data_IF_967860189028
#
_entry.id   IF_967860189028
#
_cell.length_a   1.000
_cell.length_b   1.000
_cell.length_c   1.000
_cell.angle_alpha   90.00
_cell.angle_beta   90.00
_cell.angle_gamma   90.00
#
_symmetry.space_group_name_H-M   'P 1'
#
loop_
_entity.id
_entity.type
_entity.pdbx_description
1 polymer ?
#
# COMPACT_ATOMS: atom_id res chain seq x y z
N UNK A 1 -9.96 -12.48 -5.54
CA UNK A 1 -9.95 -11.79 -4.73
C UNK A 1 -8.21 -10.86 -5.01
N UNK A 2 -8.58 -9.50 -5.14
CA UNK A 2 -7.47 -9.07 -5.71
C UNK A 2 -6.76 -7.49 -4.80
N UNK A 3 -6.10 -7.85 -3.67
CA UNK A 3 -5.89 -7.24 -2.63
C UNK A 3 -4.75 -6.27 -2.90
N UNK A 4 -4.14 -5.77 -4.38
CA UNK A 4 -3.97 -4.77 -5.26
C UNK A 4 -4.47 -4.02 -5.61
N UNK A 5 -5.43 -4.33 -6.45
CA UNK A 5 -6.63 -3.59 -6.80
C UNK A 5 -7.56 -2.89 -5.57
N UNK A 6 -7.50 -3.26 -4.85
CA UNK A 6 -8.26 -2.53 -3.27
C UNK A 6 -7.50 -1.57 -3.14
N UNK A 7 -5.94 -1.80 -2.52
CA UNK A 7 -5.07 -0.83 -1.96
C UNK A 7 -5.05 0.24 -3.27
N UNK A 8 -5.08 -0.25 -4.57
CA UNK A 8 -4.68 1.52 -5.41
C UNK A 8 -6.16 2.21 -5.43
N UNK A 9 -7.41 1.25 -5.49
CA UNK A 9 -8.76 1.80 -5.40
C UNK A 9 -8.71 3.20 -3.75
N UNK A 10 -7.64 2.89 -3.20
CA UNK A 10 -7.56 3.94 -1.73
C UNK A 10 -6.43 4.46 -1.77
N UNK A 11 -6.03 4.97 -3.17
CA UNK A 11 -4.61 5.84 -3.48
C UNK A 11 -5.48 7.19 -3.61
N UNK A 12 -4.78 8.58 -2.90
CA UNK A 12 -5.40 9.53 -3.00
C UNK A 12 -4.44 10.22 -4.49
N UNK A 13 -5.25 10.73 -5.32
CA UNK A 13 -4.54 11.72 -6.38
C UNK A 13 -2.90 10.97 -6.97
N UNK A 14 -2.23 11.44 -6.94
CA UNK A 14 -0.88 10.68 -7.93
C UNK A 14 -0.07 9.67 -6.91
N UNK A 15 -0.57 9.43 -5.46
CA UNK A 15 -0.08 8.50 -4.53
C UNK A 15 0.56 7.38 -4.80
N UNK A 16 1.63 6.84 -4.62
CA UNK A 16 1.68 4.84 -4.85
C UNK A 16 1.58 4.36 -3.57
N UNK A 17 0.33 4.25 -3.31
CA UNK A 17 0.44 2.89 -2.30
C UNK A 17 0.65 1.49 -2.88
N UNK A 18 1.36 1.06 -1.56
CA UNK A 18 1.79 -0.14 -1.56
C UNK A 18 1.75 -1.35 0.03
N UNK A 19 1.61 -2.43 0.25
CA UNK A 19 0.96 -3.31 0.99
C UNK A 19 2.67 -2.93 1.80
N UNK A 20 2.54 -3.08 3.33
CA UNK A 20 4.04 -3.34 3.75
C UNK A 20 4.23 -4.56 3.90
N UNK A 21 3.78 -5.55 3.65
CA UNK A 21 4.90 -6.63 3.09
C UNK A 21 5.42 -7.03 1.83
N UNK A 22 4.73 -6.36 0.59
CA UNK A 22 5.36 -5.78 -0.37
C UNK A 22 6.85 -5.04 -0.53
N UNK A 23 6.41 -3.86 0.11
CA UNK A 23 7.63 -3.36 0.49
C UNK A 23 8.63 -3.86 1.66
N UNK A 24 8.72 -5.12 2.13
CA UNK A 24 9.60 -5.50 2.83
C UNK A 24 9.85 -6.77 2.16
N UNK A 25 9.23 -7.28 1.16
CA UNK A 25 10.14 -8.06 0.02
C UNK A 25 10.60 -7.57 -0.76
N UNK A 26 10.39 -6.37 -1.32
CA UNK A 26 11.19 -5.36 -2.06
C UNK A 26 12.77 -5.95 -2.24
N UNK A 27 13.66 -6.15 -3.06
CA UNK A 27 14.90 -5.51 -2.93
C UNK A 27 15.33 -4.31 -3.48
N UNK A 28 14.61 -3.43 -3.80
CA UNK A 28 14.70 -1.89 -3.35
C UNK A 28 14.21 -1.34 -2.10
N UNK A 29 14.90 -0.62 -2.57
CA UNK A 29 14.63 0.62 -1.03
C UNK A 29 13.74 1.87 -1.72
N UNK A 30 12.40 2.18 -1.25
CA UNK A 30 11.86 3.30 -1.81
C UNK A 30 11.62 4.29 -0.62
N UNK A 31 11.13 5.56 -1.07
CA UNK A 31 11.24 6.20 -0.16
C UNK A 31 9.73 6.72 0.67
N UNK A 32 9.65 6.22 2.11
CA UNK A 32 8.43 6.20 2.60
C UNK A 32 8.13 7.23 2.61
N UNK A 33 6.57 7.61 2.46
CA UNK A 33 6.25 9.21 2.88
C UNK A 33 5.23 9.39 3.84
N UNK A 34 4.49 7.97 4.09
CA UNK A 34 3.28 7.55 4.90
C UNK A 34 3.18 6.22 5.33
N UNK A 35 2.41 6.10 5.95
CA UNK A 35 1.81 4.61 6.52
C UNK A 35 0.61 4.61 7.72
N UNK A 36 -0.01 3.95 6.90
CA UNK A 36 -1.66 3.81 7.15
C UNK A 36 -2.12 2.48 7.24
N UNK A 37 -3.12 1.98 8.16
CA UNK A 37 -3.94 1.18 8.00
C UNK A 37 -5.00 1.16 7.67
N UNK A 38 -5.61 0.36 6.74
CA UNK A 38 -7.02 0.27 5.79
C UNK A 38 -7.69 -0.79 6.18
N UNK A 39 -8.80 -0.61 6.31
CA UNK A 39 -10.31 -1.65 6.45
C UNK A 39 -10.28 -1.67 4.69
N UNK A 40 -10.00 -3.02 4.17
CA UNK A 40 -9.94 -3.30 2.40
C UNK A 40 -11.39 -3.77 2.87
N UNK A 41 -12.45 -3.57 2.22
CA UNK A 41 -13.75 -4.15 1.64
C UNK A 41 -13.40 -5.47 1.55
N UNK A 42 -14.25 -6.41 1.89
CA UNK A 42 -14.33 -7.83 1.91
C UNK A 42 -12.78 -8.83 2.65
N UNK A 43 -11.37 -7.76 3.02
CA UNK A 43 -10.25 -8.34 3.85
C UNK A 43 -11.29 -8.16 5.12
N UNK A 44 -10.75 -9.05 6.06
CA UNK A 44 -11.17 -8.95 7.46
C UNK A 44 -10.18 -8.68 8.45
N UNK A 45 -9.04 -8.78 7.85
CA UNK A 45 -7.78 -8.00 8.63
C UNK A 45 -7.38 -7.05 8.04
N UNK A 46 -7.45 -5.95 9.05
CA UNK A 46 -6.80 -4.50 8.53
C UNK A 46 -5.79 -4.42 7.93
N UNK A 47 -5.36 -4.09 6.69
CA UNK A 47 -4.02 -4.03 5.86
C UNK A 47 -3.20 -2.35 5.99
N UNK A 48 -1.56 -3.36 6.92
CA UNK A 48 -0.86 -1.70 6.30
C UNK A 48 -0.44 -1.72 5.29
N UNK A 49 -0.71 -0.60 4.69
CA UNK A 49 -0.77 0.32 3.21
C UNK A 49 1.06 1.41 3.83
N UNK A 50 1.52 1.49 2.48
CA UNK A 50 2.66 2.41 2.98
C UNK A 50 2.52 3.22 1.79
N UNK A 51 2.94 4.40 1.59
CA UNK A 51 2.78 5.66 0.65
C UNK A 51 4.34 5.75 0.28
N UNK A 52 4.77 5.82 -1.17
CA UNK A 52 5.78 5.40 -1.64
C UNK A 52 6.51 6.60 -2.73
N UNK A 53 7.13 7.27 -2.34
CA UNK A 53 8.08 8.09 -3.74
C UNK A 53 8.55 7.16 -4.98
N UNK A 54 8.31 7.55 -5.68
CA UNK A 54 8.70 6.96 -7.21
C UNK A 54 9.76 8.06 -7.76
N UNK A 55 11.20 7.76 -7.25
CA UNK A 55 12.07 8.60 -7.99
C UNK A 55 12.72 7.72 -9.11
#
# INVERSE_FOLDING_TARGET
MNIAARIAAAASGSEILVSETSLAGSRRSFGETGRRTLELKGISVPTTVVSIDWR
#
